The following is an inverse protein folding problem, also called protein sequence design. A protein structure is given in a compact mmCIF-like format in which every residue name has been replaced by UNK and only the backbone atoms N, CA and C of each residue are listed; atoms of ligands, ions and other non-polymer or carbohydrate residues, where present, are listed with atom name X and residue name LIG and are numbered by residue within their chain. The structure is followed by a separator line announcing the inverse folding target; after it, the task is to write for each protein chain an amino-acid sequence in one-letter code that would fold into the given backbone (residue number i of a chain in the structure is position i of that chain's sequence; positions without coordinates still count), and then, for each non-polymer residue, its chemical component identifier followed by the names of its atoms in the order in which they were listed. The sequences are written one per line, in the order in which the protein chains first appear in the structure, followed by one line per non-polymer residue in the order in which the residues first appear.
data_IF_259265904167
#
_entry.id   IF_259265904167
#
_cell.length_a   1.000
_cell.length_b   1.000
_cell.length_c   1.000
_cell.angle_alpha   90.00
_cell.angle_beta   90.00
_cell.angle_gamma   90.00
#
_symmetry.space_group_name_H-M   'P 1'
#
loop_
_entity.id
_entity.type
_entity.pdbx_description
1 polymer ?
#
# COMPACT_ATOMS: atom_id res chain seq x y z
N UNK A 1 -25.38 16.42 -21.66
CA UNK A 1 -24.50 16.08 -22.36
C UNK A 1 -24.22 14.81 -21.76
N UNK A 2 -24.00 13.49 -22.60
CA UNK A 2 -23.07 12.51 -22.43
C UNK A 2 -22.16 12.25 -22.94
N UNK A 3 -21.34 12.22 -22.14
CA UNK A 3 -19.54 12.10 -22.18
C UNK A 3 -19.24 10.52 -23.13
N UNK A 4 -18.86 11.04 -24.00
CA UNK A 4 -18.40 9.88 -24.90
C UNK A 4 -17.72 9.06 -24.48
N UNK A 5 -16.54 9.90 -23.80
CA UNK A 5 -15.25 9.05 -23.41
C UNK A 5 -15.29 7.71 -22.64
N UNK A 6 -16.49 7.98 -21.57
CA UNK A 6 -16.42 6.89 -20.41
C UNK A 6 -17.30 5.43 -20.91
N UNK A 7 -17.69 5.57 -22.51
CA UNK A 7 -18.72 4.08 -22.75
C UNK A 7 -17.07 3.57 -23.89
N UNK A 8 -16.18 4.01 -24.10
CA UNK A 8 -14.55 3.21 -24.11
C UNK A 8 -13.85 2.67 -23.11
N UNK A 9 -14.43 3.01 -21.81
CA UNK A 9 -13.74 2.40 -21.19
C UNK A 9 -14.13 1.40 -20.61
N UNK A 10 -15.34 1.22 -20.37
CA UNK A 10 -16.62 0.22 -20.16
C UNK A 10 -16.36 -1.27 -20.46
N UNK A 11 -16.03 -1.85 -21.70
CA UNK A 11 -15.87 -2.41 -22.59
C UNK A 11 -14.18 -3.41 -21.89
N UNK A 12 -13.43 -2.54 -21.96
CA UNK A 12 -12.06 -3.11 -21.70
C UNK A 12 -11.77 -3.10 -19.72
N UNK A 13 -12.69 -2.55 -19.29
CA UNK A 13 -13.17 -3.02 -18.20
C UNK A 13 -13.73 -4.89 -17.70
N UNK A 14 -14.70 -4.69 -18.43
CA UNK A 14 -14.99 -6.21 -18.54
C UNK A 14 -14.62 -7.64 -19.23
N UNK A 15 -13.34 -6.86 -20.12
CA UNK A 15 -12.48 -8.15 -20.86
C UNK A 15 -12.05 -8.51 -19.68
N UNK A 16 -11.05 -7.37 -18.78
CA UNK A 16 -9.99 -7.98 -17.77
C UNK A 16 -11.05 -8.55 -16.15
N UNK A 17 -12.14 -8.71 -16.49
CA UNK A 17 -13.19 -9.74 -15.20
C UNK A 17 -13.32 -10.78 -15.98
N UNK A 18 -13.57 -10.93 -17.46
CA UNK A 18 -13.49 -12.52 -18.04
C UNK A 18 -12.94 -13.77 -17.93
N UNK A 19 -11.54 -13.19 -17.26
CA UNK A 19 -10.16 -14.18 -17.86
C UNK A 19 -10.49 -14.86 -16.45
N UNK A 20 -11.33 -14.46 -15.35
CA UNK A 20 -10.84 -15.18 -14.10
C UNK A 20 -12.32 -15.75 -13.40
N UNK A 21 -13.31 -16.75 -14.97
CA UNK A 21 -14.56 -17.30 -14.60
C UNK A 21 -14.32 -18.24 -15.55
N UNK A 22 -13.60 -18.56 -16.27
CA UNK A 22 -14.14 -19.90 -17.34
C UNK A 22 -13.39 -21.26 -16.28
N UNK A 23 -13.68 -22.17 -15.55
CA UNK A 23 -12.94 -23.39 -15.50
C UNK A 23 -12.88 -24.02 -16.56
N UNK A 24 -11.45 -24.70 -16.96
CA UNK A 24 -11.01 -25.16 -18.28
C UNK A 24 -12.04 -26.55 -18.46
N UNK A 25 -12.93 -26.87 -19.39
CA UNK A 25 -13.20 -27.98 -19.70
C UNK A 25 -12.22 -29.45 -19.12
N UNK A 26 -12.26 -30.58 -18.14
CA UNK A 26 -11.42 -31.14 -17.71
C UNK A 26 -11.32 -32.21 -18.82
N UNK A 27 -10.44 -32.63 -19.05
CA UNK A 27 -9.70 -33.66 -20.20
C UNK A 27 -10.22 -34.98 -19.22
N UNK A 28 -11.31 -35.48 -19.18
CA UNK A 28 -11.65 -36.22 -17.91
C UNK A 28 -11.19 -37.76 -18.54
N UNK A 29 -10.06 -37.77 -17.67
CA UNK A 29 -9.30 -39.05 -17.19
C UNK A 29 -9.79 -39.86 -16.34
N UNK A 30 -10.41 -41.04 -16.29
CA UNK A 30 -10.71 -41.93 -15.56
C UNK A 30 -9.58 -42.83 -15.05
N UNK A 31 -8.38 -42.25 -14.65
CA UNK A 31 -7.61 -42.91 -13.77
C UNK A 31 -6.18 -42.84 -12.97
N UNK A 32 -6.61 -40.86 -12.68
CA UNK A 32 -5.90 -39.97 -11.68
C UNK A 32 -5.63 -40.12 -10.76
N UNK A 33 -5.12 -40.55 -9.65
CA UNK A 33 -5.15 -40.76 -8.45
C UNK A 33 -5.86 -38.85 -7.81
N UNK A 34 -6.73 -38.84 -7.44
CA UNK A 34 -7.02 -37.87 -5.98
C UNK A 34 -6.11 -37.43 -5.60
N UNK A 35 -5.22 -36.65 -5.54
CA UNK A 35 -4.95 -35.58 -4.47
C UNK A 35 -4.06 -34.11 -5.21
N UNK A 36 -4.54 -33.04 -5.13
CA UNK A 36 -3.73 -31.70 -4.58
C UNK A 36 -3.76 -31.31 -3.25
N UNK A 37 -2.39 -31.33 -2.34
CA UNK A 37 -2.38 -31.14 -1.74
C UNK A 37 -2.54 -29.41 -1.77
N UNK A 38 -3.19 -29.08 -0.14
CA UNK A 38 -3.87 -27.44 -0.11
C UNK A 38 -2.23 -26.97 -0.19
N UNK A 39 -2.22 -25.78 -1.01
CA UNK A 39 -1.08 -25.45 -1.46
C UNK A 39 -0.59 -24.36 -0.33
N UNK A 40 0.61 -24.37 0.28
CA UNK A 40 1.61 -24.12 0.99
C UNK A 40 1.91 -22.74 0.86
N UNK A 41 1.07 -21.92 -0.05
CA UNK A 41 1.55 -19.99 0.03
C UNK A 41 1.18 -19.48 1.02
N UNK A 42 0.21 -19.90 1.31
CA UNK A 42 -0.10 -19.25 3.01
C UNK A 42 0.92 -19.44 3.87
N UNK A 43 1.88 -20.22 4.13
CA UNK A 43 2.24 -20.89 5.21
C UNK A 43 3.91 -19.81 5.19
N UNK A 44 4.57 -19.05 4.15
CA UNK A 44 5.07 -18.48 3.72
C UNK A 44 5.16 -16.71 4.14
N UNK A 45 3.97 -16.38 4.16
CA UNK A 45 3.78 -14.97 4.46
C UNK A 45 4.42 -14.57 5.99
N UNK A 46 5.42 -15.32 6.52
CA UNK A 46 6.01 -14.87 7.33
C UNK A 46 6.85 -13.08 7.59
N UNK A 47 6.20 -12.41 7.62
CA UNK A 47 6.36 -10.95 8.60
C UNK A 47 7.41 -10.26 7.96
N UNK A 48 8.11 -10.67 6.69
CA UNK A 48 9.10 -9.88 6.17
C UNK A 48 8.46 -8.83 5.06
N UNK A 49 7.63 -8.66 4.58
CA UNK A 49 6.61 -8.13 3.80
C UNK A 49 6.59 -6.38 3.81
N UNK A 50 6.41 -6.35 5.30
CA UNK A 50 6.40 -4.62 5.35
C UNK A 50 7.80 -3.85 5.35
N UNK A 51 8.71 -4.63 5.48
CA UNK A 51 10.11 -3.70 5.77
C UNK A 51 10.37 -3.78 4.04
N UNK A 52 10.36 -4.24 3.24
CA UNK A 52 10.71 -3.80 1.92
C UNK A 52 9.50 -2.87 1.53
N UNK A 53 8.13 -2.78 1.63
CA UNK A 53 7.25 -1.88 1.67
C UNK A 53 7.81 0.04 2.17
N UNK A 54 8.35 -0.08 3.50
CA UNK A 54 8.58 0.93 4.03
C UNK A 54 10.12 1.66 3.26
N UNK A 55 11.18 0.81 2.64
CA UNK A 55 11.80 1.00 1.76
C UNK A 55 11.57 2.15 0.73
N UNK A 56 10.89 0.87 -0.45
CA UNK A 56 9.72 1.23 -1.08
C UNK A 56 9.11 2.65 -1.66
N UNK A 57 8.47 2.96 -0.26
CA UNK A 57 7.71 3.99 -0.04
C UNK A 57 8.94 5.35 0.07
N UNK A 58 9.64 5.04 0.89
CA UNK A 58 10.80 6.32 0.98
C UNK A 58 11.65 6.36 -0.35
N UNK A 59 11.77 5.48 -1.52
CA UNK A 59 12.43 5.62 -2.76
C UNK A 59 11.26 6.22 -3.40
N UNK A 60 9.93 6.06 -3.64
CA UNK A 60 9.22 6.54 -3.93
C UNK A 60 8.90 8.32 -3.77
N UNK A 61 9.20 8.93 -1.96
CA UNK A 61 8.99 10.01 -1.34
C UNK A 61 10.19 10.70 -2.20
N UNK A 62 11.97 10.34 -2.13
CA UNK A 62 12.69 10.58 -2.51
C UNK A 62 12.65 11.37 -3.95
N UNK A 63 12.36 10.69 -4.88
CA UNK A 63 12.01 10.76 -6.84
C UNK A 63 10.95 12.00 -6.64
N UNK A 64 9.98 11.81 -6.08
CA UNK A 64 9.00 12.82 -6.01
C UNK A 64 9.42 14.28 -5.57
N UNK A 65 10.06 14.01 -4.72
CA UNK A 65 11.28 15.12 -3.85
C UNK A 65 12.16 15.88 -4.86
N UNK A 66 13.50 14.54 -5.41
CA UNK A 66 14.08 15.47 -6.81
C UNK A 66 12.87 16.00 -7.83
N UNK A 67 12.26 15.27 -8.06
CA UNK A 67 11.09 15.77 -9.35
C UNK A 67 10.60 17.35 -8.77
N UNK A 68 10.49 17.31 -7.75
CA UNK A 68 9.63 18.69 -7.22
C UNK A 68 11.02 19.84 -7.15
N UNK A 69 12.28 19.94 -6.85
CA UNK A 69 13.26 20.13 -6.35
C UNK A 69 13.69 20.69 -8.01
N UNK A 70 13.97 19.88 -9.08
CA UNK A 70 14.08 20.10 -10.27
C UNK A 70 13.16 21.21 -10.96
N UNK A 71 11.76 20.93 -11.12
CA UNK A 71 10.76 21.70 -11.15
C UNK A 71 10.96 23.20 -11.01
N UNK A 72 11.36 23.30 -9.38
CA UNK A 72 11.72 24.64 -9.05
C UNK A 72 12.55 25.53 -9.57
N UNK A 73 13.43 24.62 -9.92
CA UNK A 73 15.28 25.09 -10.33
C UNK A 73 14.64 25.77 -11.23
N UNK A 74 13.99 24.90 -12.33
CA UNK A 74 13.51 25.58 -13.64
C UNK A 74 12.69 26.62 -13.52
N UNK A 75 11.79 26.53 -12.78
CA UNK A 75 11.29 27.64 -12.35
C UNK A 75 11.91 28.91 -12.34
N UNK A 76 12.86 28.68 -11.11
CA UNK A 76 13.64 29.91 -10.91
C UNK A 76 14.65 30.87 -12.07
N UNK A 77 14.47 29.95 -12.94
CA UNK A 77 15.78 30.06 -14.29
C UNK A 77 15.23 30.75 -14.50
N UNK A 78 13.40 30.99 -15.15
CA UNK A 78 12.83 31.53 -15.61
C UNK A 78 12.21 32.44 -15.14
N UNK A 79 12.84 33.11 -14.02
CA UNK A 79 12.39 34.49 -13.34
C UNK A 79 11.32 34.16 -12.53
N UNK A 80 11.25 33.33 -11.99
CA UNK A 80 10.11 32.76 -10.65
C UNK A 80 10.95 32.83 -9.79
N UNK A 81 10.79 33.65 -8.41
CA UNK A 81 11.70 33.41 -7.35
C UNK A 81 10.91 33.20 -6.36
N UNK A 82 9.72 33.73 -6.16
CA UNK A 82 8.95 33.67 -4.83
C UNK A 82 7.68 32.90 -5.42
N UNK A 83 6.71 32.55 -4.07
CA UNK A 83 5.15 32.24 -5.31
C UNK A 83 4.48 33.19 -5.15
N UNK A 84 4.60 34.38 -4.76
CA UNK A 84 3.74 35.70 -4.80
C UNK A 84 3.80 36.46 -6.35
N UNK A 85 4.92 35.79 -7.32
CA UNK A 85 5.23 36.70 -7.90
C UNK A 85 5.09 36.34 -9.51
N UNK A 86 4.33 35.24 -9.91
CA UNK A 86 3.83 35.17 -11.13
C UNK A 86 3.90 36.21 -11.92
N UNK A 87 3.51 37.47 -11.70
CA UNK A 87 3.18 38.63 -12.37
C UNK A 87 4.63 39.10 -12.66
N UNK A 88 5.71 39.23 -11.48
CA UNK A 88 7.59 39.31 -11.79
C UNK A 88 7.78 38.30 -13.44
N UNK A 89 7.37 37.48 -13.37
CA UNK A 89 7.82 36.37 -14.47
C UNK A 89 7.68 37.29 -15.84
N UNK A 90 8.70 37.02 -16.96
CA UNK A 90 8.42 37.70 -18.69
C UNK A 90 7.55 37.32 -18.60
N UNK A 91 6.29 37.82 -19.69
CA UNK A 91 4.96 37.59 -20.32
C UNK A 91 5.35 36.31 -20.83
N UNK A 92 6.87 36.21 -21.76
CA UNK A 92 7.03 34.96 -22.87
C UNK A 92 7.17 33.68 -21.95
N UNK A 93 7.70 33.87 -20.23
CA UNK A 93 7.81 32.80 -19.78
C UNK A 93 6.56 32.24 -18.90
N UNK A 94 5.90 33.42 -19.00
CA UNK A 94 4.01 32.98 -17.66
C UNK A 94 3.70 31.60 -17.98
N UNK A 95 3.43 30.85 -19.02
CA UNK A 95 3.01 29.66 -19.15
C UNK A 95 3.32 29.15 -18.92
N UNK A 96 5.00 28.54 -19.39
CA UNK A 96 5.89 27.59 -19.11
C UNK A 96 6.07 27.62 -17.55
N UNK A 97 5.98 28.86 -16.89
CA UNK A 97 6.23 28.79 -15.19
C UNK A 97 5.31 28.35 -14.59
N UNK A 98 4.26 28.69 -15.48
CA UNK A 98 2.41 28.06 -15.01
C UNK A 98 2.91 26.12 -14.78
N UNK A 99 2.74 25.90 -16.20
CA UNK A 99 3.11 24.62 -16.16
C UNK A 99 4.18 24.03 -15.51
N UNK A 100 5.66 24.37 -14.94
CA UNK A 100 5.99 23.93 -13.90
C UNK A 100 6.17 23.80 -12.63
N UNK A 101 4.91 24.69 -12.44
CA UNK A 101 4.02 24.64 -10.98
C UNK A 101 3.20 23.86 -11.11
N UNK A 102 1.98 23.56 -11.61
CA UNK A 102 0.92 22.74 -11.76
C UNK A 102 2.00 21.42 -11.44
N UNK A 103 3.04 21.04 -12.06
CA UNK A 103 4.01 19.84 -12.20
C UNK A 103 4.51 20.00 -10.76
N UNK A 104 4.92 20.83 -10.14
CA UNK A 104 5.70 20.40 -8.64
C UNK A 104 4.49 20.16 -7.98
N UNK A 105 3.08 21.36 -8.11
CA UNK A 105 1.76 20.71 -7.29
C UNK A 105 1.83 19.40 -7.22
N UNK A 106 1.82 18.64 -7.92
CA UNK A 106 1.51 17.24 -8.57
C UNK A 106 2.39 16.12 -8.17
N UNK A 107 3.73 16.35 -8.37
CA UNK A 107 4.82 16.16 -7.28
C UNK A 107 4.92 15.77 -5.67
N UNK A 108 4.41 17.41 -5.12
CA UNK A 108 3.83 17.69 -3.78
C UNK A 108 3.36 16.42 -3.32
N UNK A 109 1.62 16.63 -4.29
CA UNK A 109 0.76 15.75 -3.60
C UNK A 109 1.56 14.27 -3.55
N UNK A 110 1.81 13.63 -4.53
CA UNK A 110 2.45 11.92 -4.75
C UNK A 110 3.84 12.21 -3.33
N UNK A 111 4.03 13.02 -2.87
CA UNK A 111 5.64 13.04 -1.34
C UNK A 111 4.31 12.90 -0.25
N UNK A 112 3.24 13.33 -0.07
CA UNK A 112 2.30 13.74 0.82
C UNK A 112 1.66 12.23 0.98
N UNK A 113 0.94 11.31 0.09
CA UNK A 113 0.44 10.43 -0.02
C UNK A 113 1.41 9.37 -0.14
N UNK A 114 2.52 9.26 -0.48
CA UNK A 114 3.52 8.74 0.21
C UNK A 114 3.77 8.46 1.77
N UNK A 115 4.36 10.06 2.07
CA UNK A 115 4.62 9.85 3.59
C UNK A 115 3.14 9.41 4.43
N UNK A 116 1.50 9.56 3.84
CA UNK A 116 0.68 8.98 4.55
C UNK A 116 0.37 7.53 4.85
N UNK A 117 0.79 7.06 3.50
CA UNK A 117 0.75 5.60 3.11
C UNK A 117 1.93 4.93 4.50
N UNK A 118 2.97 5.38 4.41
CA UNK A 118 3.94 4.66 5.18
C UNK A 118 4.17 5.24 6.53
N UNK A 119 3.36 6.11 7.22
CA UNK A 119 2.71 6.33 8.45
C UNK A 119 1.51 5.69 8.93
N UNK A 120 0.65 5.53 7.79
CA UNK A 120 -0.33 4.39 8.29
C UNK A 120 -0.03 3.37 8.25
N UNK A 121 1.12 2.66 7.48
CA UNK A 121 1.71 1.34 7.63
C UNK A 121 2.22 0.87 9.01
N UNK A 122 3.45 2.19 9.19
CA UNK A 122 3.79 1.81 10.65
C UNK A 122 2.94 2.10 11.55
N UNK A 123 1.46 2.59 11.71
CA UNK A 123 1.11 2.71 12.86
C UNK A 123 0.04 1.37 13.29
N UNK A 124 -0.31 0.53 11.92
CA UNK A 124 -1.04 -0.77 12.06
C UNK A 124 0.40 -1.67 12.13
N UNK A 125 1.74 -1.71 12.36
CA UNK A 125 2.51 -2.45 12.24
C UNK A 125 2.41 -2.36 13.97
N UNK A 126 2.53 -1.35 14.83
CA UNK A 126 2.77 -1.27 16.00
C UNK A 126 1.42 -2.10 16.62
N UNK A 127 0.16 -1.37 15.94
CA UNK A 127 -0.89 -2.20 16.57
C UNK A 127 -1.19 -3.57 16.81
N UNK A 128 -0.47 -4.45 15.27
CA UNK A 128 0.18 -5.94 15.21
C UNK A 128 0.46 -6.09 16.12
N UNK A 129 1.61 -5.80 16.28
CA UNK A 129 2.88 -6.16 17.58
C UNK A 129 2.11 -5.64 18.99
N UNK A 130 1.47 -5.34 19.20
CA UNK A 130 0.87 -5.19 20.57
C UNK A 130 -0.50 -6.02 20.95
N UNK A 131 -1.16 -6.34 20.20
CA UNK A 131 -2.49 -7.52 19.69
C UNK A 131 -1.42 -8.95 19.90
N UNK A 132 -0.28 -8.98 18.99
CA UNK A 132 0.53 -10.55 19.38
C UNK A 132 1.31 -10.35 20.76
N UNK A 133 1.44 -9.42 21.26
CA UNK A 133 1.89 -9.55 22.81
C UNK A 133 1.14 -10.02 24.05
N UNK A 134 0.28 -8.93 23.69
CA UNK A 134 -1.22 -9.52 24.84
C UNK A 134 -2.04 -10.82 24.58
N UNK A 135 -1.74 -11.39 23.22
CA UNK A 135 -2.22 -12.71 23.08
C UNK A 135 -1.12 -13.68 23.69
N UNK A 136 -0.07 -13.38 23.55
CA UNK A 136 1.48 -14.26 24.21
C UNK A 136 1.46 -14.25 26.23
N UNK A 137 1.15 -12.79 26.51
CA UNK A 137 0.72 -12.86 27.70
C UNK A 137 -0.44 -13.87 28.17
N UNK A 138 -1.53 -13.61 27.66
CA UNK A 138 -2.48 -13.91 27.97
C UNK A 138 -2.40 -15.62 28.12
N UNK A 139 -1.55 -16.29 26.91
CA UNK A 139 -1.84 -17.86 27.45
C UNK A 139 -0.59 -18.50 28.20
N UNK A 140 1.02 -17.09 29.06
CA UNK A 140 1.24 -17.32 29.99
C UNK A 140 0.56 -17.42 31.02
N UNK A 141 -0.52 -16.43 31.62
CA UNK A 141 -1.47 -16.36 32.64
C UNK A 141 -2.72 -17.66 32.60
N UNK A 142 -2.59 -18.13 31.77
CA UNK A 142 -3.40 -19.75 31.65
C UNK A 142 -2.84 -20.88 32.15
N UNK A 143 -1.38 -20.71 31.90
CA UNK A 143 -0.54 -21.67 32.16
C UNK A 143 -0.39 -22.15 33.88
N UNK A 144 -0.56 -20.96 34.75
CA UNK A 144 -0.92 -21.09 36.38
C UNK A 144 -1.36 -21.86 36.50
N UNK A 145 -2.67 -21.41 36.55
CA UNK A 145 -4.56 -21.80 36.81
C UNK A 145 -4.50 -23.76 36.83
N UNK A 146 -3.53 -23.97 36.36
CA UNK A 146 -3.94 -26.02 36.28
C UNK A 146 -3.11 -26.48 37.73
N UNK A 147 -3.15 -26.08 38.75
CA UNK A 147 -2.17 -26.72 39.78
C UNK A 147 -2.99 -26.74 41.59
N UNK A 148 -4.28 -26.70 41.10
CA UNK A 148 -4.99 -26.71 42.44
C UNK A 148 -5.92 -27.93 42.40
N UNK A 149 -5.34 -29.37 42.52
CA UNK A 149 -6.01 -30.64 42.58
C UNK A 149 -6.95 -30.38 43.93
N UNK A 150 -8.24 -30.20 43.85
CA UNK A 150 -8.84 -30.15 45.23
C UNK A 150 -8.53 -31.14 46.24
N UNK A 151 -7.71 -31.48 47.06
CA UNK A 151 -7.71 -32.18 48.58
C UNK A 151 -8.96 -33.04 48.52
N UNK A 152 -8.77 -34.50 48.06
CA UNK A 152 -9.83 -35.22 48.62
C UNK A 152 -9.62 -35.51 50.05
N UNK A 153 -10.70 -34.80 50.72
CA UNK A 153 -11.03 -34.69 52.06
C UNK A 153 -11.54 -36.01 52.01
N UNK A 154 -10.97 -37.15 52.65
CA UNK A 154 -11.48 -38.75 53.23
C UNK A 154 -11.23 -38.57 54.55
N UNK A 155 -12.23 -38.85 55.62
CA UNK A 155 -12.79 -39.46 56.38
C UNK A 155 -13.25 -38.66 57.75
N UNK A 156 -13.70 -38.61 58.75
CA UNK A 156 -14.22 -40.13 58.89
C UNK A 156 -16.32 -39.76 59.69
#
# INVERSE_FOLDING_TARGET
MFHPRLLLILPFLLLTTLVKSAPLPDPTCPSCPNVAPPSSLATRAGGEHLDVADDLLGDVFMQHMQTWESLLADARRLGFTYMAQLESVPPANRERVRQLLAQAHRAQANMNEASMVQQTAHYLQQLENRVREAAREARRGDGRGAGRRPGRGGRR
#
